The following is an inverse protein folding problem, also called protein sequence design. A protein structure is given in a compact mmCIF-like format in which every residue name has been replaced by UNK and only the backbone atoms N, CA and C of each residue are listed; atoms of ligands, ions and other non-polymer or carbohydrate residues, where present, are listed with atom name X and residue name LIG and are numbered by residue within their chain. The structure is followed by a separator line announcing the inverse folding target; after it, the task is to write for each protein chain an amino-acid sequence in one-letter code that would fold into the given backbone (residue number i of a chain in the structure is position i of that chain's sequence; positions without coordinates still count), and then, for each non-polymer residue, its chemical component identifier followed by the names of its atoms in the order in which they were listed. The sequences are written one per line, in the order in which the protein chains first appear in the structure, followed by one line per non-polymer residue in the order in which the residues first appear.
data_IF_563100765615
#
_entry.id   IF_563100765615
#
_cell.length_a   1.000
_cell.length_b   1.000
_cell.length_c   1.000
_cell.angle_alpha   90.00
_cell.angle_beta   90.00
_cell.angle_gamma   90.00
#
_symmetry.space_group_name_H-M   'P 1'
#
loop_
_entity.id
_entity.type
_entity.pdbx_description
1 polymer ?
#
# COMPACT_ATOMS: atom_id res chain seq x y z
N UNK A 1 -13.50 17.36 15.87
CA UNK A 1 -12.05 17.03 16.78
C UNK A 1 -11.51 16.18 15.44
N UNK A 2 -10.31 16.55 15.34
CA UNK A 2 -9.34 15.57 13.99
C UNK A 2 -9.05 14.66 15.20
N UNK A 3 -9.27 13.31 14.78
CA UNK A 3 -8.02 12.10 16.24
C UNK A 3 -6.74 12.57 15.51
N UNK A 4 -5.93 12.83 16.30
CA UNK A 4 -4.24 13.15 16.01
C UNK A 4 -4.14 11.64 15.24
N UNK A 5 -3.35 11.30 14.20
CA UNK A 5 -3.61 10.11 13.45
C UNK A 5 -2.47 8.99 14.18
N UNK A 6 -2.44 7.81 14.48
CA UNK A 6 -2.00 7.03 15.14
C UNK A 6 -0.59 6.53 14.69
N UNK A 7 0.43 6.31 15.02
CA UNK A 7 2.10 5.53 14.45
C UNK A 7 1.82 4.35 13.70
N UNK A 8 2.67 4.90 12.60
CA UNK A 8 3.03 3.27 12.21
C UNK A 8 2.57 1.96 12.47
N UNK A 9 3.72 1.96 13.25
CA UNK A 9 3.46 0.95 14.70
C UNK A 9 2.55 0.47 15.06
N UNK A 10 1.85 0.75 15.58
CA UNK A 10 0.75 1.23 16.38
C UNK A 10 -0.30 0.73 15.21
N UNK A 11 -0.35 1.14 14.21
CA UNK A 11 -1.19 0.56 13.01
C UNK A 11 -1.26 -0.81 12.52
N UNK A 12 -0.04 -1.22 12.33
CA UNK A 12 0.13 -2.57 12.10
C UNK A 12 0.01 -3.28 13.05
N UNK A 13 0.27 -2.89 14.71
CA UNK A 13 -0.46 -4.17 15.26
C UNK A 13 -1.35 -4.28 15.87
N UNK A 14 -2.34 -3.43 15.07
CA UNK A 14 -4.03 -3.16 15.40
C UNK A 14 -4.57 -4.37 14.17
N UNK A 15 -3.26 -3.94 13.28
CA UNK A 15 -4.21 -4.91 11.74
C UNK A 15 -3.98 -6.12 11.87
N UNK A 16 -2.60 -6.77 12.68
CA UNK A 16 -2.57 -7.87 12.98
C UNK A 16 -3.11 -8.27 13.85
N UNK A 17 -3.24 -7.84 15.09
CA UNK A 17 -4.04 -8.21 16.02
C UNK A 17 -5.24 -8.86 15.76
N UNK A 18 -6.33 -8.07 14.56
CA UNK A 18 -7.69 -7.85 13.94
C UNK A 18 -7.57 -9.02 12.72
N UNK A 19 -6.41 -9.61 11.89
CA UNK A 19 -6.56 -10.62 11.45
C UNK A 19 -6.07 -11.63 11.62
N UNK A 20 -5.37 -11.53 13.20
CA UNK A 20 -5.20 -12.99 13.78
C UNK A 20 -6.50 -13.50 14.47
N UNK A 21 -7.10 -12.92 14.86
CA UNK A 21 -8.51 -12.88 15.85
C UNK A 21 -9.36 -13.30 14.66
N UNK A 22 -9.72 -13.11 13.41
CA UNK A 22 -10.85 -12.67 12.76
C UNK A 22 -10.31 -13.31 11.62
N UNK A 23 -10.25 -14.10 11.07
CA UNK A 23 -9.96 -14.86 9.76
C UNK A 23 -9.93 -14.06 8.23
N UNK A 24 -11.50 -14.03 8.45
CA UNK A 24 -12.47 -13.36 7.63
C UNK A 24 -12.12 -11.53 7.27
N UNK A 25 -11.29 -10.98 8.37
CA UNK A 25 -10.18 -9.86 8.10
C UNK A 25 -9.63 -9.61 8.15
N UNK A 26 -8.65 -10.69 7.46
CA UNK A 26 -7.24 -10.91 7.32
C UNK A 26 -7.30 -10.01 5.51
N UNK A 27 -5.79 -9.21 5.56
CA UNK A 27 -6.10 -8.44 4.74
C UNK A 27 -7.44 -6.98 4.00
N UNK A 28 -8.39 -7.38 4.83
CA UNK A 28 -9.28 -6.00 4.81
C UNK A 28 -8.87 -5.18 5.50
N UNK A 29 -8.21 -4.85 6.62
CA UNK A 29 -7.29 -3.87 6.92
C UNK A 29 -6.35 -3.05 6.65
N UNK A 30 -5.41 -3.83 5.57
CA UNK A 30 -4.45 -3.64 4.80
C UNK A 30 -4.70 -2.99 3.60
N UNK A 31 -5.89 -3.48 3.00
CA UNK A 31 -6.29 -3.31 1.81
C UNK A 31 -6.65 -1.57 2.24
N UNK A 32 -7.36 -1.19 2.79
CA UNK A 32 -7.76 0.43 2.66
C UNK A 32 -6.51 1.15 2.81
N UNK A 33 -4.96 0.68 3.70
CA UNK A 33 -3.68 0.94 3.74
C UNK A 33 -3.48 1.60 1.99
N UNK A 34 -2.97 -0.17 1.56
CA UNK A 34 -2.79 0.00 0.29
C UNK A 34 -2.96 0.87 -1.09
N UNK A 35 -4.52 0.68 -1.11
CA UNK A 35 -4.94 1.58 -2.04
C UNK A 35 -4.89 2.91 -1.83
N UNK A 36 -4.52 3.45 -0.84
CA UNK A 36 -4.08 4.90 -1.24
C UNK A 36 -3.49 5.64 -1.89
N UNK A 37 -4.21 6.39 -2.48
CA UNK A 37 -2.81 6.61 -4.05
C UNK A 37 -1.75 7.88 -3.30
N UNK A 38 -1.24 7.93 -1.99
CA UNK A 38 -0.10 8.34 -1.44
C UNK A 38 0.38 7.31 -1.80
N UNK A 39 0.17 6.12 -1.14
CA UNK A 39 0.81 4.87 -1.14
C UNK A 39 1.10 4.38 -2.44
N UNK A 40 0.40 4.16 -3.16
CA UNK A 40 0.04 3.65 -4.24
C UNK A 40 1.57 5.11 -5.26
N UNK A 41 1.42 5.96 -4.70
CA UNK A 41 2.65 6.87 -5.43
C UNK A 41 4.10 6.86 -4.93
N UNK A 42 4.16 6.80 -3.64
CA UNK A 42 4.87 6.56 -3.26
C UNK A 42 6.22 5.26 -3.51
N UNK A 43 4.94 3.64 -3.62
CA UNK A 43 5.67 2.59 -4.31
C UNK A 43 5.91 2.70 -5.54
N UNK A 44 5.70 3.17 -6.18
CA UNK A 44 5.49 3.69 -7.58
C UNK A 44 6.87 4.61 -8.39
N UNK A 45 7.21 5.11 -7.27
CA UNK A 45 8.47 6.28 -7.38
C UNK A 45 9.67 5.33 -6.59
N UNK A 46 9.53 4.12 -5.38
CA UNK A 46 10.69 3.44 -5.20
C UNK A 46 10.56 2.11 -6.14
N UNK A 47 9.87 1.80 -6.82
CA UNK A 47 10.61 1.12 -7.78
C UNK A 47 10.75 1.34 -8.89
N UNK A 48 10.49 2.98 -9.57
CA UNK A 48 11.19 3.48 -10.72
C UNK A 48 12.84 3.88 -10.67
N UNK A 49 12.52 4.24 -9.15
CA UNK A 49 14.17 4.61 -8.62
C UNK A 49 15.09 2.96 -8.44
N UNK A 50 14.28 1.73 -8.48
CA UNK A 50 14.88 0.69 -8.26
C UNK A 50 14.90 0.07 -9.52
N UNK A 51 14.98 1.04 -10.82
CA UNK A 51 14.41 -0.14 -12.38
C UNK A 51 14.03 -1.04 -12.12
N UNK A 52 12.54 -1.09 -11.42
CA UNK A 52 12.10 -1.93 -11.07
C UNK A 52 11.14 -2.89 -12.84
N UNK A 53 11.03 -3.82 -12.71
CA UNK A 53 10.61 -4.58 -13.93
C UNK A 53 8.97 -4.20 -14.44
N UNK A 54 8.46 -4.22 -15.53
CA UNK A 54 7.16 -4.15 -15.52
C UNK A 54 6.40 -5.28 -14.75
N UNK A 55 4.98 -4.93 -14.84
CA UNK A 55 3.81 -5.69 -14.22
C UNK A 55 3.17 -6.78 -15.36
N UNK A 56 2.45 -7.50 -14.85
CA UNK A 56 1.66 -8.38 -15.59
C UNK A 56 1.32 -7.98 -16.80
N UNK A 57 0.76 -6.39 -17.25
CA UNK A 57 0.34 -6.17 -18.10
C UNK A 57 1.73 -5.68 -19.05
N UNK A 58 2.83 -5.79 -18.42
CA UNK A 58 3.90 -5.51 -19.60
C UNK A 58 4.31 -3.80 -19.43
N UNK A 59 3.72 -2.93 -19.05
CA UNK A 59 4.00 -1.67 -19.28
C UNK A 59 5.08 -1.40 -18.13
N UNK A 60 5.78 -0.31 -19.22
CA UNK A 60 6.99 0.48 -18.31
C UNK A 60 6.86 1.45 -17.72
N UNK A 61 7.68 1.90 -16.82
CA UNK A 61 7.33 3.45 -16.21
C UNK A 61 7.27 4.64 -17.53
N UNK A 62 8.04 4.14 -18.63
CA UNK A 62 7.95 5.08 -19.24
C UNK A 62 6.93 5.37 -20.58
N UNK A 63 5.81 4.17 -20.77
CA UNK A 63 4.68 4.04 -20.98
C UNK A 63 3.43 4.34 -20.21
N UNK A 64 3.45 4.58 -19.05
CA UNK A 64 2.85 5.11 -17.76
C UNK A 64 2.81 6.47 -17.71
N UNK A 65 4.29 7.27 -17.70
CA UNK A 65 4.42 8.56 -17.64
C UNK A 65 3.60 9.59 -19.05
N UNK A 66 3.78 8.41 -20.33
CA UNK A 66 3.43 8.98 -21.43
C UNK A 66 1.35 8.97 -21.74
N UNK A 67 0.63 8.42 -20.75
CA UNK A 67 -0.61 8.40 -20.60
C UNK A 67 -1.32 9.69 -19.93
#
# INVERSE_FOLDING_TARGET
MIKTPITLQELRRRIYQKAKSEPTHRFWGLFSHITKLTTLHEAYQQARKNNGAPGIDGKSFADIELE
#
